data_IF_293116726284
#
_entry.id   IF_293116726284
#
_cell.length_a   1.000
_cell.length_b   1.000
_cell.length_c   1.000
_cell.angle_alpha   90.00
_cell.angle_beta   90.00
_cell.angle_gamma   90.00
#
_symmetry.space_group_name_H-M   'P 1'
#
loop_
_entity.id
_entity.type
_entity.pdbx_description
1 polymer ?
#
# COMPACT_ATOMS: atom_id res chain seq x y z
N UNK A 1 32.10 66.81 28.99
CA UNK A 1 31.10 66.68 29.63
C UNK A 1 30.04 66.64 28.70
N UNK A 2 29.98 65.29 28.05
CA UNK A 2 28.54 65.72 27.23
C UNK A 2 28.16 64.27 28.03
N UNK A 3 27.08 64.27 28.00
CA UNK A 3 25.67 63.56 28.54
C UNK A 3 24.72 63.14 27.18
N UNK A 4 24.90 61.96 27.10
CA UNK A 4 24.22 61.27 25.95
C UNK A 4 22.74 60.83 26.66
N UNK A 5 21.54 61.40 26.08
CA UNK A 5 19.89 60.65 27.05
C UNK A 5 19.93 59.46 26.63
N UNK A 6 18.41 58.82 26.63
CA UNK A 6 18.39 56.79 27.22
C UNK A 6 17.50 56.66 25.93
N UNK A 7 18.15 55.09 25.03
CA UNK A 7 17.40 54.58 24.40
C UNK A 7 15.54 54.61 23.95
N UNK A 8 15.73 54.40 22.87
CA UNK A 8 14.40 53.48 22.40
C UNK A 8 15.13 52.22 21.92
N UNK A 9 13.94 51.69 22.06
CA UNK A 9 13.62 49.74 21.89
C UNK A 9 13.23 50.17 20.56
N UNK A 10 13.55 49.58 19.23
CA UNK A 10 12.61 49.15 18.31
C UNK A 10 13.30 47.74 18.07
N UNK A 11 12.37 46.90 18.31
CA UNK A 11 12.11 45.59 17.79
C UNK A 11 11.80 45.64 16.74
N UNK A 12 12.55 45.11 15.47
CA UNK A 12 12.97 44.64 14.63
C UNK A 12 13.02 42.95 14.36
N UNK A 13 11.55 42.28 14.45
CA UNK A 13 11.53 40.76 14.48
C UNK A 13 12.02 40.10 13.05
N UNK A 14 13.13 39.54 13.97
CA UNK A 14 13.54 38.43 13.02
C UNK A 14 12.82 37.53 12.54
N UNK A 15 12.25 38.07 10.53
CA UNK A 15 11.55 37.42 9.83
C UNK A 15 12.12 35.72 10.21
N UNK A 16 11.14 35.04 10.14
CA UNK A 16 11.23 33.71 10.78
C UNK A 16 11.49 33.22 9.22
N UNK A 17 12.70 32.85 8.78
CA UNK A 17 12.84 31.79 7.69
C UNK A 17 12.10 30.99 7.26
N UNK A 18 11.20 31.99 6.24
CA UNK A 18 10.31 30.53 5.36
C UNK A 18 11.76 29.35 5.03
N UNK A 19 10.54 28.04 5.63
CA UNK A 19 11.27 27.01 5.43
C UNK A 19 10.74 26.63 3.84
N UNK A 20 12.30 26.91 3.03
CA UNK A 20 12.02 26.53 1.60
C UNK A 20 11.39 25.27 1.12
N UNK A 21 10.39 24.89 1.13
CA UNK A 21 9.98 23.53 0.66
C UNK A 21 10.52 23.38 -0.54
N UNK A 22 11.19 22.36 -1.05
CA UNK A 22 12.09 21.55 -2.32
C UNK A 22 11.85 20.09 -2.34
N UNK A 23 11.53 19.90 -3.61
CA UNK A 23 11.27 18.39 -4.31
C UNK A 23 12.52 17.49 -3.98
N UNK A 24 12.38 16.15 -3.31
CA UNK A 24 13.43 15.47 -3.21
C UNK A 24 13.00 14.31 -4.21
N UNK A 25 13.84 13.13 -3.75
CA UNK A 25 14.26 12.25 -4.51
C UNK A 25 13.97 10.76 -3.41
N UNK A 26 13.62 9.72 -4.98
CA UNK A 26 12.73 8.42 -3.87
C UNK A 26 14.06 7.38 -3.11
N UNK A 27 13.58 7.46 -1.80
CA UNK A 27 14.36 6.74 -1.09
C UNK A 27 15.20 7.72 -0.46
N UNK A 28 15.11 9.13 -0.34
CA UNK A 28 16.08 10.08 0.13
C UNK A 28 15.78 10.47 1.27
N UNK A 29 16.34 10.74 2.64
CA UNK A 29 16.50 10.78 3.62
C UNK A 29 16.97 11.95 4.53
N UNK A 30 16.84 12.97 5.28
CA UNK A 30 17.62 13.82 6.08
C UNK A 30 17.29 13.81 7.53
N UNK A 31 17.21 15.38 8.05
CA UNK A 31 16.51 15.21 9.45
C UNK A 31 16.40 16.98 9.59
N UNK A 32 15.31 17.04 10.30
CA UNK A 32 14.90 18.50 10.87
C UNK A 32 14.19 18.84 9.63
N UNK A 33 13.91 20.49 10.20
CA UNK A 33 12.96 21.23 8.96
C UNK A 33 13.49 20.97 7.34
N UNK A 34 12.64 21.11 6.38
CA UNK A 34 11.42 21.22 6.51
C UNK A 34 10.04 19.96 6.89
N UNK A 35 10.84 18.85 6.62
CA UNK A 35 10.16 17.86 6.70
C UNK A 35 9.97 17.25 7.80
N UNK A 36 10.95 17.40 8.79
CA UNK A 36 10.69 16.72 10.52
C UNK A 36 10.71 18.04 11.09
N UNK A 37 10.14 17.87 12.82
CA UNK A 37 10.16 18.74 13.35
C UNK A 37 11.66 18.41 14.26
N UNK A 38 11.72 19.97 14.57
CA UNK A 38 13.27 20.19 15.22
C UNK A 38 13.07 21.33 16.82
N UNK A 39 14.07 21.00 18.31
CA UNK A 39 13.18 21.11 19.41
C UNK A 39 12.64 20.55 20.19
N UNK A 40 11.76 19.59 20.03
CA UNK A 40 10.98 18.64 20.39
C UNK A 40 11.11 17.28 20.54
N UNK A 41 10.57 16.93 22.03
CA UNK A 41 10.52 17.37 23.09
C UNK A 41 11.29 18.34 23.83
N UNK A 42 12.60 18.48 23.50
CA UNK A 42 13.60 19.10 23.67
C UNK A 42 14.82 19.83 22.93
N UNK A 43 15.07 20.85 23.39
CA UNK A 43 15.54 22.06 22.64
C UNK A 43 16.79 21.00 22.57
N UNK A 44 17.10 21.17 20.94
CA UNK A 44 18.23 20.32 20.00
C UNK A 44 18.01 19.23 19.71
N UNK A 45 16.52 18.62 19.91
CA UNK A 45 16.21 17.29 19.52
C UNK A 45 15.58 17.23 18.28
N UNK A 46 16.88 16.73 17.26
CA UNK A 46 16.05 16.79 15.54
C UNK A 46 15.63 15.53 15.10
N UNK A 47 14.48 15.37 15.02
CA UNK A 47 13.78 14.54 13.82
C UNK A 47 14.65 13.90 12.80
N UNK A 48 14.31 12.50 12.35
CA UNK A 48 14.65 11.95 10.68
C UNK A 48 13.55 11.74 10.09
N UNK A 49 13.35 12.40 9.07
CA UNK A 49 12.61 11.99 7.60
C UNK A 49 13.67 10.77 6.91
N UNK A 50 12.26 10.06 6.24
CA UNK A 50 12.59 9.40 4.78
C UNK A 50 11.39 9.15 3.93
N UNK A 51 12.09 8.79 2.70
CA UNK A 51 11.01 9.20 1.61
C UNK A 51 10.89 7.36 0.98
N UNK A 52 9.77 7.02 0.63
CA UNK A 52 9.92 5.71 -0.49
C UNK A 52 9.63 5.94 -1.42
N UNK A 53 9.25 5.17 -2.64
CA UNK A 53 9.45 5.25 -3.83
C UNK A 53 7.82 5.57 -4.07
N UNK A 54 6.49 5.11 -3.70
CA UNK A 54 5.66 6.16 -4.71
C UNK A 54 5.29 7.14 -4.24
N UNK A 55 4.85 8.24 -4.97
CA UNK A 55 4.35 9.43 -5.20
C UNK A 55 2.61 9.48 -5.81
N UNK A 56 2.24 10.74 -4.85
CA UNK A 56 0.93 10.81 -5.55
C UNK A 56 0.94 11.71 -6.96
N UNK A 57 -0.28 11.41 -7.41
CA UNK A 57 -0.44 11.71 -8.55
C UNK A 57 -0.64 13.30 -8.88
N UNK A 58 -0.52 13.98 -7.25
CA UNK A 58 0.09 15.35 -6.54
C UNK A 58 1.41 16.20 -6.28
N UNK A 59 2.36 14.69 -7.17
CA UNK A 59 3.76 14.76 -6.40
C UNK A 59 4.27 15.33 -5.50
N UNK A 60 3.64 14.57 -4.57
CA UNK A 60 4.18 14.15 -2.92
C UNK A 60 4.19 13.03 -2.84
N UNK A 61 5.43 12.17 -1.92
CA UNK A 61 5.55 10.75 -1.65
C UNK A 61 4.58 10.40 -0.35
N UNK A 62 3.87 9.47 -0.85
CA UNK A 62 2.80 8.14 -0.09
C UNK A 62 4.03 7.61 1.16
N UNK A 63 4.64 6.99 0.70
CA UNK A 63 6.17 6.11 1.72
C UNK A 63 6.48 7.55 2.35
N UNK A 64 6.30 7.95 3.31
CA UNK A 64 6.57 8.96 4.37
C UNK A 64 6.86 8.40 5.89
N UNK A 65 8.02 8.37 6.24
CA UNK A 65 8.42 8.28 7.71
C UNK A 65 9.19 9.51 8.40
N UNK A 66 8.88 9.07 9.74
CA UNK A 66 9.40 10.03 10.51
C UNK A 66 10.50 8.79 11.63
N UNK A 67 11.68 9.45 12.15
CA UNK A 67 12.00 8.89 13.07
C UNK A 67 12.46 9.46 14.43
N UNK A 68 13.14 9.42 15.87
CA UNK A 68 12.54 9.84 17.20
C UNK A 68 14.32 10.72 16.73
N UNK A 69 14.64 11.67 17.17
CA UNK A 69 15.82 12.17 18.23
C UNK A 69 16.38 10.97 18.60
N UNK A 70 18.20 10.92 18.55
CA UNK A 70 19.23 9.75 18.62
C UNK A 70 18.15 9.08 20.06
N UNK A 71 18.65 10.71 21.46
CA UNK A 71 18.30 10.17 22.72
C UNK A 71 16.91 9.62 23.19
N UNK A 72 15.90 9.46 22.26
CA UNK A 72 14.56 9.70 22.48
C UNK A 72 14.76 7.43 21.74
N UNK A 73 14.93 7.53 20.52
CA UNK A 73 15.48 6.13 20.19
C UNK A 73 15.91 4.93 20.58
N UNK A 74 17.11 5.83 21.36
CA UNK A 74 17.57 4.92 22.68
C UNK A 74 16.36 4.48 23.96
N UNK A 75 15.84 5.54 23.87
CA UNK A 75 15.13 5.23 25.52
C UNK A 75 13.81 4.63 25.23
N UNK A 76 13.34 4.35 23.66
CA UNK A 76 11.80 3.76 23.57
C UNK A 76 12.16 2.78 22.30
N UNK A 77 12.96 2.76 21.97
CA UNK A 77 13.84 1.28 20.87
C UNK A 77 12.59 1.22 19.37
N UNK A 78 12.50 2.19 19.48
CA UNK A 78 11.24 2.42 18.40
C UNK A 78 11.43 2.22 16.66
N UNK A 79 11.07 1.55 15.85
CA UNK A 79 11.67 2.03 14.70
C UNK A 79 10.71 2.91 13.83
N UNK A 80 11.01 3.69 12.65
CA UNK A 80 10.29 4.74 12.22
C UNK A 80 8.96 4.45 11.97
N UNK A 81 8.24 5.53 12.05
CA UNK A 81 6.24 5.70 12.19
C UNK A 81 6.53 5.72 10.61
N UNK A 82 5.59 5.11 10.16
CA UNK A 82 4.78 4.96 8.53
C UNK A 82 3.73 5.44 8.44
N UNK A 83 3.23 6.58 9.24
CA UNK A 83 2.01 7.19 9.03
C UNK A 83 1.77 8.48 9.94
N UNK A 84 1.00 9.17 10.09
CA UNK A 84 0.82 10.41 10.93
C UNK A 84 -0.07 10.11 11.93
N UNK A 85 -0.77 8.73 11.64
CA UNK A 85 -1.20 8.10 13.53
C UNK A 85 -0.54 7.34 14.28
N UNK A 86 0.58 6.73 13.65
CA UNK A 86 1.46 6.06 14.40
C UNK A 86 2.25 7.30 15.29
N UNK A 87 2.63 8.10 14.62
CA UNK A 87 3.06 9.49 15.27
C UNK A 87 2.28 10.09 16.31
N UNK A 88 1.14 10.22 16.07
CA UNK A 88 -0.09 10.47 17.16
C UNK A 88 0.02 9.91 18.25
N UNK A 89 -0.34 8.46 18.05
CA UNK A 89 -0.30 7.41 18.69
C UNK A 89 1.07 7.15 20.12
N UNK A 90 1.96 7.85 19.38
CA UNK A 90 3.05 7.19 19.91
C UNK A 90 3.56 9.05 21.27
N UNK A 91 2.92 10.17 20.09
CA UNK A 91 2.57 11.27 21.19
C UNK A 91 1.95 11.29 22.10
N UNK A 92 0.64 10.95 22.37
CA UNK A 92 -0.66 10.91 23.36
C UNK A 92 0.42 9.67 24.42
N UNK A 93 1.15 8.86 24.00
CA UNK A 93 1.74 8.19 25.27
C UNK A 93 3.18 8.01 25.69
N UNK A 94 3.61 8.74 24.89
CA UNK A 94 4.95 9.32 25.64
C UNK A 94 5.09 10.40 26.03
N UNK A 95 3.89 11.47 25.52
CA UNK A 95 4.54 13.02 25.70
C UNK A 95 2.42 13.46 25.96
N UNK A 96 1.57 13.48 26.94
CA UNK A 96 0.62 13.33 27.33
C UNK A 96 0.21 14.71 27.27
N UNK A 97 1.14 15.62 27.77
CA UNK A 97 0.76 17.23 27.73
C UNK A 97 0.86 17.81 26.41
N UNK A 98 1.88 17.17 25.39
CA UNK A 98 1.85 17.71 23.83
C UNK A 98 1.12 18.20 23.36
N UNK A 99 0.67 19.39 22.12
CA UNK A 99 0.06 19.81 21.63
C UNK A 99 0.52 19.27 19.99
N UNK A 100 -0.40 17.95 19.62
CA UNK A 100 -0.62 17.60 18.70
C UNK A 100 0.12 18.50 17.50
N UNK A 101 -0.94 19.30 17.40
CA UNK A 101 -1.73 20.71 16.71
C UNK A 101 -0.20 21.60 16.31
N UNK A 102 0.10 21.99 17.11
CA UNK A 102 1.28 22.73 16.95
C UNK A 102 2.67 21.75 16.92
N UNK A 103 2.57 20.76 17.78
CA UNK A 103 3.80 19.67 16.75
C UNK A 103 3.28 19.33 15.15
N UNK A 104 2.65 19.11 14.45
CA UNK A 104 2.19 18.90 13.13
C UNK A 104 2.26 20.41 11.76
N UNK A 105 2.29 21.36 13.48
CA UNK A 105 2.22 22.38 12.17
C UNK A 105 3.81 23.25 12.72
N UNK A 106 4.43 22.48 13.31
CA UNK A 106 5.83 22.66 13.07
C UNK A 106 7.01 22.30 12.06
N UNK A 107 6.46 21.92 11.07
CA UNK A 107 7.13 21.32 9.83
C UNK A 107 5.75 20.38 8.79
N UNK A 108 6.39 20.52 7.64
CA UNK A 108 5.42 20.36 6.64
C UNK A 108 6.04 18.69 6.24
N UNK A 109 4.40 17.81 6.97
CA UNK A 109 4.52 16.90 6.48
C UNK A 109 4.51 15.98 5.16
N UNK A 110 3.99 16.47 4.36
CA UNK A 110 3.59 16.18 3.23
C UNK A 110 5.04 16.64 2.30
N UNK A 111 5.85 15.82 1.29
CA UNK A 111 7.35 15.48 1.12
C UNK A 111 6.81 15.59 -0.52
N UNK A 112 7.82 16.82 -1.07
CA UNK A 112 7.44 16.82 -2.68
C UNK A 112 8.64 15.87 -3.52
N UNK A 113 7.95 15.21 -4.25
CA UNK A 113 8.86 14.45 -4.97
C UNK A 113 9.78 15.44 -5.97
N UNK A 114 10.89 14.94 -6.27
CA UNK A 114 11.54 15.00 -7.81
C UNK A 114 11.04 15.19 -8.79
N UNK A 115 10.01 15.54 -9.75
CA UNK A 115 9.54 14.88 -10.81
C UNK A 115 10.77 14.16 -11.94
N UNK A 116 10.37 12.90 -11.74
CA UNK A 116 11.18 11.75 -12.11
C UNK A 116 11.34 12.06 -13.99
N UNK A 117 12.06 12.57 -14.79
CA UNK A 117 12.08 13.04 -16.13
C UNK A 117 12.94 11.61 -16.53
N UNK A 118 11.42 10.90 -17.25
CA UNK A 118 12.31 9.56 -17.79
C UNK A 118 11.66 8.48 -16.94
N UNK A 119 10.73 7.42 -17.04
CA UNK A 119 10.32 6.24 -18.09
C UNK A 119 8.89 6.23 -17.88
N UNK A 120 8.18 6.49 -19.35
CA UNK A 120 7.10 6.27 -19.62
C UNK A 120 6.78 5.09 -19.90
N UNK A 121 6.98 3.99 -18.97
CA UNK A 121 6.46 2.96 -19.19
C UNK A 121 5.35 2.54 -17.94
N UNK A 122 3.72 2.29 -18.20
CA UNK A 122 2.88 1.84 -16.72
C UNK A 122 2.70 2.89 -16.40
N UNK A 123 1.46 4.04 -16.93
CA UNK A 123 0.50 4.26 -15.98
C UNK A 123 -0.55 5.28 -16.93
N UNK A 124 -1.15 5.13 -18.18
CA UNK A 124 -1.70 5.40 -19.92
C UNK A 124 -3.18 5.48 -19.46
N UNK A 125 -3.20 6.53 -18.01
CA UNK A 125 -4.79 6.65 -18.17
C UNK A 125 -5.19 6.93 -19.51
N UNK A 126 -6.25 6.82 -19.72
CA UNK A 126 -6.76 7.24 -20.94
C UNK A 126 -6.82 8.70 -20.97
N UNK A 127 -6.91 9.61 -21.88
CA UNK A 127 -7.13 11.13 -21.69
C UNK A 127 -8.06 11.47 -21.41
N UNK A 128 -9.39 11.06 -21.32
CA UNK A 128 -10.88 11.25 -21.20
C UNK A 128 -11.71 11.48 -19.90
N UNK A 129 -11.08 12.09 -19.26
CA UNK A 129 -11.48 12.86 -18.14
C UNK A 129 -11.73 14.31 -18.06
N UNK A 130 -13.22 14.32 -18.29
CA UNK A 130 -13.92 15.87 -18.16
C UNK A 130 -13.65 16.48 -16.71
N UNK A 131 -13.03 17.63 -16.45
CA UNK A 131 -13.23 17.58 -14.58
C UNK A 131 -14.53 17.85 -13.83
N UNK A 132 -15.64 17.99 -14.85
CA UNK A 132 -16.71 18.08 -14.00
C UNK A 132 -17.55 16.60 -14.21
N UNK A 133 -17.70 16.02 -13.42
CA UNK A 133 -18.27 15.12 -12.71
C UNK A 133 -18.96 15.04 -11.13
N UNK A 134 -20.50 15.36 -11.19
CA UNK A 134 -21.44 15.04 -10.19
C UNK A 134 -20.59 14.43 -9.15
N UNK A 135 -21.24 14.70 -7.74
CA UNK A 135 -20.84 13.89 -6.40
C UNK A 135 -21.35 12.33 -6.17
N UNK A 136 -22.22 11.76 -7.24
CA UNK A 136 -22.78 10.44 -7.17
C UNK A 136 -21.69 10.02 -7.96
N UNK A 137 -20.49 10.36 -8.49
CA UNK A 137 -19.60 8.83 -9.33
C UNK A 137 -18.68 8.60 -8.37
N UNK A 138 -17.76 7.25 -8.85
CA UNK A 138 -16.60 6.33 -7.49
C UNK A 138 -15.23 8.03 -7.66
N UNK A 139 -15.40 8.24 -6.63
CA UNK A 139 -13.75 8.91 -5.88
C UNK A 139 -13.11 8.78 -7.06
N UNK A 140 -12.39 7.19 -7.26
CA UNK A 140 -11.25 6.81 -8.40
C UNK A 140 -11.62 7.03 -9.86
N UNK A 141 -12.71 7.61 -10.10
CA UNK A 141 -13.31 7.19 -11.67
C UNK A 141 -13.43 5.93 -12.13
N UNK A 142 -13.51 4.87 -11.17
CA UNK A 142 -13.69 3.69 -11.90
C UNK A 142 -14.78 3.22 -11.91
N UNK A 143 -15.56 3.20 -12.95
CA UNK A 143 -16.85 3.50 -13.97
C UNK A 143 -16.85 1.93 -13.85
N UNK A 144 -16.68 0.73 -13.25
CA UNK A 144 -17.04 -0.43 -12.53
C UNK A 144 -17.39 -0.81 -11.22
N UNK A 145 -17.18 0.40 -10.31
CA UNK A 145 -17.06 0.43 -9.01
C UNK A 145 -18.43 0.15 -8.23
N UNK A 146 -18.33 -0.90 -7.38
CA UNK A 146 -19.59 -1.55 -6.48
C UNK A 146 -20.18 0.06 -6.12
N UNK A 147 -19.59 0.94 -5.68
CA UNK A 147 -20.03 2.04 -5.47
C UNK A 147 -21.24 2.57 -6.34
N UNK A 148 -21.09 2.43 -7.44
CA UNK A 148 -22.11 2.38 -8.75
C UNK A 148 -23.06 2.24 -8.96
N UNK A 149 -23.39 0.74 -8.14
CA UNK A 149 -24.53 -0.30 -8.44
C UNK A 149 -25.16 0.63 -7.29
N UNK A 150 -26.29 0.27 -7.36
CA UNK A 150 -27.75 0.79 -6.63
C UNK A 150 -27.83 0.07 -5.67
N UNK A 151 -28.00 -0.09 -4.86
CA UNK A 151 -27.84 -1.03 -3.18
C UNK A 151 -29.52 -1.43 -3.30
N UNK A 152 -30.35 -2.40 -3.18
CA UNK A 152 -31.30 -2.42 -3.23
C UNK A 152 -31.96 -2.41 -1.98
N UNK A 153 -30.90 -2.73 -1.03
CA UNK A 153 -31.42 -2.32 0.63
C UNK A 153 -30.38 -1.74 1.09
N UNK A 154 -30.35 -1.04 1.70
CA UNK A 154 -29.18 0.22 2.23
C UNK A 154 -28.92 -0.65 4.29
N UNK A 155 -29.88 -1.70 4.33
CA UNK A 155 -29.34 -2.07 5.81
C UNK A 155 -28.63 -3.37 5.77
N UNK A 156 -27.89 -3.91 4.79
CA UNK A 156 -27.19 -5.00 4.35
C UNK A 156 -25.83 -4.38 4.72
N UNK A 157 -25.66 -3.63 5.00
CA UNK A 157 -24.22 -3.23 4.68
C UNK A 157 -23.27 -2.17 5.45
N UNK A 158 -24.04 -1.95 6.55
CA UNK A 158 -23.54 -1.16 7.75
C UNK A 158 -21.99 -0.94 7.43
N UNK A 159 -21.00 -0.45 6.49
CA UNK A 159 -20.07 0.06 6.49
C UNK A 159 -19.42 1.53 7.06
N UNK A 160 -18.25 1.07 8.00
CA UNK A 160 -17.48 2.50 8.65
C UNK A 160 -17.31 3.74 8.00
N UNK A 161 -17.59 4.60 8.15
CA UNK A 161 -16.90 5.82 8.20
C UNK A 161 -15.63 6.02 8.36
N UNK A 162 -14.88 6.41 7.58
CA UNK A 162 -13.47 6.03 7.42
C UNK A 162 -12.54 7.44 6.93
N UNK A 163 -12.90 8.22 8.13
CA UNK A 163 -11.89 9.99 7.87
C UNK A 163 -10.51 9.43 8.19
N UNK A 164 -9.89 8.61 7.72
CA UNK A 164 -8.23 8.21 7.83
C UNK A 164 -7.60 7.74 6.23
N UNK A 165 -8.39 6.98 5.89
CA UNK A 165 -8.24 6.86 4.25
C UNK A 165 -8.99 7.25 2.90
N UNK A 166 -10.27 7.52 3.51
CA UNK A 166 -11.27 8.37 2.75
C UNK A 166 -11.24 9.16 2.27
N UNK A 167 -10.91 10.32 3.16
CA UNK A 167 -10.36 11.77 2.93
C UNK A 167 -9.86 12.06 1.72
N UNK A 168 -8.76 11.02 1.19
CA UNK A 168 -8.32 11.42 0.40
C UNK A 168 -8.20 11.21 -0.88
N UNK A 169 -8.08 12.76 -1.86
CA UNK A 169 -8.88 12.61 -2.98
C UNK A 169 -8.32 11.23 -3.99
N UNK A 170 -9.50 11.12 -4.66
CA UNK A 170 -9.11 9.89 -5.85
C UNK A 170 -9.20 8.56 -5.16
N UNK A 171 -9.48 8.49 -3.94
CA UNK A 171 -9.36 7.08 -3.33
C UNK A 171 -11.07 6.79 -3.18
N UNK A 172 -10.81 5.84 -3.22
CA UNK A 172 -12.36 4.75 -2.89
C UNK A 172 -12.48 3.33 -2.09
N UNK A 173 -13.06 3.63 -1.01
CA UNK A 173 -12.92 2.04 -0.50
C UNK A 173 -13.37 1.17 -0.82
N UNK A 174 -14.19 1.60 -1.88
CA UNK A 174 -15.06 0.43 -2.49
C UNK A 174 -14.37 -0.30 -3.74
N UNK A 175 -13.26 0.29 -4.13
CA UNK A 175 -12.29 -0.22 -5.22
C UNK A 175 -10.65 -0.34 -5.11
N UNK A 176 -10.31 1.24 -4.50
CA UNK A 176 -8.98 1.24 -4.09
C UNK A 176 -8.74 -0.23 -3.06
N UNK A 177 -7.17 -0.39 -3.19
CA UNK A 177 -6.14 -1.00 -2.64
C UNK A 177 -5.79 0.12 -1.39
N UNK A 178 -5.99 -0.21 0.11
CA UNK A 178 -5.92 0.64 1.38
C UNK A 178 -3.98 0.80 1.06
N UNK A 179 -3.38 -0.21 0.31
CA UNK A 179 -1.86 -0.22 -0.04
C UNK A 179 -1.24 0.64 -0.70
N UNK A 180 -1.74 0.37 -2.50
CA UNK A 180 -1.21 1.26 -3.21
C UNK A 180 -2.48 2.28 -3.64
N UNK A 181 -3.59 2.55 -3.23
CA UNK A 181 -4.55 3.33 -3.71
C UNK A 181 -5.08 3.14 -5.23
N UNK A 182 -4.14 2.12 -5.60
CA UNK A 182 -4.89 1.74 -7.11
C UNK A 182 -6.12 0.73 -6.61
N UNK A 183 -7.16 1.05 -7.75
CA UNK A 183 -8.37 0.69 -7.96
C UNK A 183 -8.24 -1.25 -8.42
N UNK A 184 -8.96 -2.03 -7.67
CA UNK A 184 -8.87 -3.47 -7.78
C UNK A 184 -9.76 -3.66 -8.90
N UNK A 185 -9.51 -4.50 -9.92
CA UNK A 185 -10.22 -4.77 -10.97
C UNK A 185 -11.18 -5.78 -10.43
N UNK A 186 -12.36 -5.25 -10.63
CA UNK A 186 -13.79 -6.26 -10.29
C UNK A 186 -13.85 -7.40 -10.84
N UNK A 187 -13.47 -7.72 -11.79
CA UNK A 187 -13.43 -9.18 -12.07
C UNK A 187 -12.55 -10.05 -11.32
N UNK A 188 -11.43 -9.67 -11.60
CA UNK A 188 -10.00 -10.22 -10.76
C UNK A 188 -10.21 -10.66 -8.89
N UNK A 189 -10.43 -11.92 -8.51
CA UNK A 189 -10.55 -12.19 -7.16
C UNK A 189 -9.17 -11.88 -7.27
N UNK A 190 -8.15 -10.61 -6.98
CA UNK A 190 -6.90 -10.61 -7.08
C UNK A 190 -7.21 -9.50 -5.47
N UNK A 191 -7.80 -9.48 -4.43
CA UNK A 191 -8.14 -8.80 -3.69
C UNK A 191 -8.73 -9.33 -2.07
N UNK A 192 -8.23 -8.85 -1.31
CA UNK A 192 -9.36 -8.76 -0.19
C UNK A 192 -10.11 -8.43 0.82
N UNK A 193 -11.61 -7.96 1.32
CA UNK A 193 -12.36 -6.93 1.48
C UNK A 193 -11.97 -7.47 3.40
N UNK A 194 -11.66 -6.24 3.87
CA UNK A 194 -11.97 -6.41 5.34
C UNK A 194 -13.54 -6.92 6.03
N UNK A 195 -13.52 -7.63 6.13
CA UNK A 195 -15.26 -8.34 7.01
C UNK A 195 -15.32 -7.84 8.00
N UNK A 196 -14.24 -7.42 9.04
CA UNK A 196 -14.38 -7.48 10.03
C UNK A 196 -15.04 -6.31 10.69
N UNK A 197 -16.31 -6.59 11.80
CA UNK A 197 -16.99 -5.78 12.48
C UNK A 197 -16.05 -4.85 13.67
N UNK A 198 -16.26 -3.33 12.62
CA UNK A 198 -15.65 -2.18 13.99
C UNK A 198 -16.59 -1.62 15.02
N UNK A 199 -16.10 -0.95 15.66
CA UNK A 199 -16.77 -0.45 16.84
C UNK A 199 -18.50 -0.02 15.68
N UNK A 200 -19.47 0.09 16.95
CA UNK A 200 -20.90 0.19 16.41
C UNK A 200 -21.51 -1.02 15.56
N UNK A 201 -20.20 -1.85 14.86
CA UNK A 201 -21.34 -3.38 14.35
C UNK A 201 -21.24 -2.97 13.02
N UNK A 202 -20.48 -2.19 12.62
CA UNK A 202 -20.11 -1.69 11.08
C UNK A 202 -19.42 -2.45 10.86
N UNK A 203 -19.11 -3.02 9.35
CA UNK A 203 -17.87 -3.59 8.79
C UNK A 203 -16.84 -2.60 8.22
N UNK A 204 -15.41 -3.06 8.59
CA UNK A 204 -14.15 -2.07 8.29
C UNK A 204 -14.20 -2.04 6.77
N UNK A 205 -14.28 -3.07 5.48
CA UNK A 205 -15.17 -2.48 4.18
C UNK A 205 -13.69 -2.46 3.33
N UNK A 206 -12.59 -2.17 3.85
CA UNK A 206 -11.10 -1.79 2.97
C UNK A 206 -11.13 -2.92 1.94
N UNK A 207 -10.81 -2.23 1.28
CA UNK A 207 -9.58 -3.79 0.21
C UNK A 207 -8.44 -3.45 0.06
N UNK A 208 -7.85 -5.04 0.26
CA UNK A 208 -6.31 -4.70 -0.32
C UNK A 208 -6.02 -5.74 -1.04
N UNK A 209 -5.12 -5.38 -2.28
CA UNK A 209 -4.71 -6.57 -3.55
C UNK A 209 -3.77 -7.19 -2.03
N UNK A 210 -3.89 -8.86 -2.88
CA UNK A 210 -3.56 -9.57 -2.55
C UNK A 210 -1.58 -9.57 -2.38
N UNK A 211 -0.95 -9.27 -3.31
CA UNK A 211 0.20 -8.82 -4.10
C UNK A 211 0.74 -7.95 -3.00
N UNK A 212 -0.12 -6.97 -2.85
CA UNK A 212 0.55 -5.75 -2.09
C UNK A 212 0.31 -6.28 -0.32
N UNK A 213 -0.64 -7.00 -0.34
CA UNK A 213 -0.69 -7.68 1.42
C UNK A 213 0.59 -8.79 1.51
N UNK A 214 0.85 -9.29 0.55
CA UNK A 214 2.18 -10.23 0.90
C UNK A 214 2.99 -9.72 0.79
N UNK A 215 3.43 -8.88 -0.01
CA UNK A 215 4.59 -7.82 -0.15
C UNK A 215 4.99 -6.98 0.95
N UNK A 216 3.83 -6.37 1.86
CA UNK A 216 4.13 -5.60 3.10
C UNK A 216 4.21 -6.65 3.99
N UNK A 217 3.95 -7.59 3.98
CA UNK A 217 4.22 -8.70 5.28
C UNK A 217 2.66 -8.39 5.98
N UNK A 218 1.97 -8.37 5.19
CA UNK A 218 0.49 -8.27 6.24
C UNK A 218 -0.67 -9.20 5.38
N UNK A 219 0.08 -10.14 4.70
CA UNK A 219 -0.96 -11.57 4.47
C UNK A 219 0.15 -12.28 4.41
N UNK A 220 -0.58 -13.92 4.96
CA UNK A 220 0.46 -15.53 5.04
C UNK A 220 0.91 -15.42 6.47
N UNK A 221 2.14 -16.02 6.61
CA UNK A 221 2.58 -16.68 7.79
C UNK A 221 4.38 -15.51 7.44
N UNK A 222 3.55 -14.73 9.03
CA UNK A 222 4.63 -13.46 9.34
C UNK A 222 5.10 -13.70 10.39
N UNK A 223 6.32 -14.07 10.76
CA UNK A 223 7.21 -14.20 12.24
C UNK A 223 7.03 -12.38 12.84
N UNK A 224 7.81 -12.41 14.10
CA UNK A 224 7.27 -11.14 14.74
C UNK A 224 6.37 -10.62 15.51
N UNK A 225 5.99 -9.44 16.01
CA UNK A 225 5.35 -9.03 16.83
C UNK A 225 3.74 -8.75 15.86
N UNK A 226 3.88 -9.48 15.00
CA UNK A 226 2.61 -9.35 13.90
C UNK A 226 2.24 -10.78 14.49
N UNK A 227 3.08 -11.41 13.60
CA UNK A 227 2.95 -13.27 14.17
C UNK A 227 1.07 -13.58 13.43
N UNK A 228 1.18 -13.62 12.24
CA UNK A 228 0.38 -14.32 11.17
C UNK A 228 0.16 -15.98 11.17
N UNK A 229 -0.41 -16.17 10.91
CA UNK A 229 -0.36 -17.92 10.38
C UNK A 229 -1.56 -18.18 9.38
N UNK A 230 -0.82 -17.86 8.01
CA UNK A 230 -2.20 -18.08 6.95
C UNK A 230 -3.03 -17.00 6.92
N UNK A 231 -3.06 -15.62 7.25
CA UNK A 231 -4.04 -14.75 7.54
C UNK A 231 -3.97 -13.52 6.98
N UNK A 232 -4.58 -12.58 6.86
CA UNK A 232 -4.30 -11.05 6.90
C UNK A 232 -4.52 -10.25 7.58
N UNK A 233 -3.43 -9.11 8.12
CA UNK A 233 -3.85 -8.07 8.65
C UNK A 233 -4.25 -6.76 8.24
N UNK A 234 -5.39 -6.33 8.83
CA UNK A 234 -6.20 -4.77 8.49
C UNK A 234 -5.24 -4.14 8.51
N UNK A 235 -4.71 -3.30 7.63
CA UNK A 235 -4.34 -1.74 8.15
C UNK A 235 -4.99 -1.07 8.50
N UNK A 236 -6.09 -0.76 8.33
CA UNK A 236 -7.23 0.22 8.79
C UNK A 236 -7.74 -0.06 10.28
N UNK A 237 -7.79 -1.43 10.44
CA UNK A 237 -9.09 -1.89 11.93
C UNK A 237 -8.01 -2.76 12.63
N UNK A 238 -6.76 -2.94 12.50
CA UNK A 238 -5.85 -3.87 12.70
C UNK A 238 -6.58 -5.52 12.91
N UNK A 239 -7.64 -5.79 12.58
CA UNK A 239 -8.37 -6.98 12.55
C UNK A 239 -7.86 -7.71 11.61
N UNK A 240 -7.38 -8.99 12.18
CA UNK A 240 -6.88 -10.21 11.04
C UNK A 240 -8.44 -11.45 10.52
N UNK A 241 -8.22 -11.64 9.16
CA UNK A 241 -8.98 -12.53 8.28
C UNK A 241 -8.33 -13.80 8.04
N UNK A 242 -8.78 -14.80 8.60
CA UNK A 242 -7.81 -16.13 8.09
C UNK A 242 -8.09 -16.53 6.22
N UNK A 243 -7.03 -16.88 5.78
CA UNK A 243 -7.11 -17.12 4.36
C UNK A 243 -7.43 -18.10 3.87
N UNK A 244 -7.36 -18.84 4.30
CA UNK A 244 -7.79 -20.29 3.92
C UNK A 244 -9.14 -20.69 3.39
N UNK A 245 -9.83 -20.03 4.00
CA UNK A 245 -11.39 -20.04 3.06
C UNK A 245 -10.59 -19.02 2.06
N UNK A 246 -10.58 -18.26 1.72
CA UNK A 246 -10.51 -17.41 0.71
C UNK A 246 -9.46 -18.16 -0.30
N UNK A 247 -8.45 -18.99 0.23
CA UNK A 247 -7.30 -19.57 -1.07
C UNK A 247 -8.66 -20.36 -1.48
N UNK A 248 -9.36 -21.20 -1.33
CA UNK A 248 -10.49 -22.49 -1.95
C UNK A 248 -11.00 -21.66 -2.43
N UNK A 249 -11.61 -20.60 -2.62
CA UNK A 249 -12.12 -19.58 -3.43
C UNK A 249 -11.49 -19.23 -4.79
N UNK A 250 -10.19 -19.05 -4.15
CA UNK A 250 -8.99 -18.82 -5.61
C UNK A 250 -9.02 -19.83 -6.26
N UNK A 251 -8.74 -21.25 -5.81
CA UNK A 251 -8.91 -22.43 -6.52
C UNK A 251 -9.66 -23.03 -7.05
N UNK A 252 -11.23 -23.50 -6.53
CA UNK A 252 -12.23 -23.14 -7.36
C UNK A 252 -12.56 -22.45 -8.31
N UNK A 253 -12.22 -20.71 -8.43
CA UNK A 253 -11.69 -20.30 -9.42
C UNK A 253 -10.98 -20.49 -10.87
N UNK A 254 -9.98 -21.63 -10.29
CA UNK A 254 -9.18 -21.24 -11.81
C UNK A 254 -9.83 -22.43 -12.59
N UNK A 255 -10.99 -23.20 -12.48
CA UNK A 255 -11.58 -24.05 -13.10
C UNK A 255 -12.14 -23.34 -14.29
N UNK A 256 -12.54 -22.04 -13.99
CA UNK A 256 -12.62 -20.86 -15.13
C UNK A 256 -12.14 -20.54 -15.92
N UNK A 257 -10.59 -20.57 -15.40
CA UNK A 257 -10.06 -19.96 -16.17
C UNK A 257 -9.33 -20.79 -17.69
N UNK A 258 -9.13 -20.38 -18.89
CA UNK A 258 -8.59 -20.63 -20.36
C UNK A 258 -7.60 -20.58 -20.35
N UNK A 259 -6.79 -20.06 -19.29
CA UNK A 259 -5.17 -19.82 -19.42
C UNK A 259 -4.39 -20.29 -18.47
N UNK A 260 -3.49 -20.42 -19.17
CA UNK A 260 -2.50 -21.57 -18.04
C UNK A 260 -1.33 -20.29 -17.46
N UNK A 261 -1.26 -19.63 -18.11
CA UNK A 261 -0.30 -18.21 -16.63
C UNK A 261 -1.22 -17.72 -15.89
N UNK A 262 -2.45 -17.50 -16.38
CA UNK A 262 -3.50 -16.93 -14.90
C UNK A 262 -3.52 -18.10 -13.96
N UNK A 263 -4.00 -19.09 -14.26
CA UNK A 263 -3.98 -20.09 -13.34
C UNK A 263 -2.66 -20.62 -12.46
N UNK A 264 -1.15 -20.26 -13.38
CA UNK A 264 -0.12 -20.33 -12.67
C UNK A 264 -0.07 -19.30 -11.57
N UNK A 265 0.05 -18.19 -12.36
CA UNK A 265 -0.08 -16.78 -11.46
C UNK A 265 -0.56 -17.23 -9.39
N UNK A 266 -2.31 -17.68 -10.00
CA UNK A 266 -3.26 -17.67 -8.59
C UNK A 266 -2.73 -18.57 -8.08
N UNK A 267 -2.50 -20.30 -8.25
CA UNK A 267 -1.66 -21.18 -7.62
C UNK A 267 0.06 -20.25 -6.97
N UNK A 268 0.59 -19.82 -7.40
CA UNK A 268 1.86 -19.18 -6.93
C UNK A 268 1.22 -18.28 -5.60
N UNK A 269 0.41 -17.40 -6.07
CA UNK A 269 -0.26 -16.14 -4.64
C UNK A 269 -1.07 -17.15 -3.94
N UNK A 270 -1.50 -18.79 -3.93
CA UNK A 270 -1.94 -19.24 -2.97
C UNK A 270 -0.53 -19.94 -2.61
N UNK A 271 0.18 -20.29 -2.84
CA UNK A 271 1.36 -21.18 -2.77
C UNK A 271 2.01 -20.29 -1.41
N UNK A 272 2.16 -18.30 -2.04
CA UNK A 272 2.70 -17.79 -0.82
C UNK A 272 2.02 -17.52 0.45
N UNK A 273 0.46 -17.57 0.46
CA UNK A 273 0.28 -17.48 1.53
C UNK A 273 0.18 -18.91 2.31
N UNK A 274 0.08 -19.74 1.64
CA UNK A 274 0.08 -20.67 2.37
C UNK A 274 1.32 -21.20 2.99
N UNK A 275 2.26 -21.02 2.43
CA UNK A 275 4.09 -21.08 2.86
C UNK A 275 4.19 -20.92 4.50
N UNK A 276 4.95 -21.66 5.09
CA UNK A 276 5.14 -21.99 6.67
C UNK A 276 4.05 -21.94 7.47
N UNK A 277 2.94 -22.20 6.97
CA UNK A 277 1.78 -22.26 7.80
C UNK A 277 1.54 -23.41 9.28
N UNK A 278 1.51 -23.45 9.88
CA UNK A 278 1.47 -24.17 11.09
C UNK A 278 0.08 -25.27 10.80
N UNK A 279 -1.00 -24.37 10.52
CA UNK A 279 -2.42 -24.78 10.46
C UNK A 279 -2.14 -26.27 9.67
N UNK A 280 -2.80 -27.30 9.93
CA UNK A 280 -2.89 -28.51 8.82
C UNK A 280 -4.10 -28.06 7.78
N UNK A 281 -5.05 -27.37 8.11
CA UNK A 281 -6.01 -27.32 6.70
C UNK A 281 -4.66 -26.68 5.45
N UNK A 282 -3.89 -25.85 5.76
CA UNK A 282 -3.36 -24.79 5.01
C UNK A 282 -2.20 -25.67 4.12
N UNK A 283 -1.20 -26.78 5.34
CA UNK A 283 -0.51 -27.81 4.67
C UNK A 283 -1.43 -28.34 3.69
N UNK A 284 -2.47 -28.86 4.16
CA UNK A 284 -2.85 -29.89 2.72
C UNK A 284 -3.43 -29.59 1.50
N UNK A 285 -3.78 -27.78 1.68
CA UNK A 285 -4.01 -27.36 0.66
C UNK A 285 -2.86 -26.81 0.03
N UNK A 286 -1.63 -26.51 0.75
CA UNK A 286 -0.22 -26.46 -0.08
C UNK A 286 0.23 -27.42 -0.53
N UNK A 287 0.28 -28.36 -0.35
CA UNK A 287 0.50 -29.91 -1.45
C UNK A 287 -0.39 -29.59 -2.35
N UNK A 288 -1.74 -29.72 -2.71
CA UNK A 288 -2.76 -29.31 -3.99
C UNK A 288 -2.17 -28.81 -4.32
N UNK A 289 -1.78 -27.65 -4.27
CA UNK A 289 -1.30 -26.36 -5.13
C UNK A 289 0.36 -26.62 -5.50
N UNK A 290 1.19 -27.11 -5.01
CA UNK A 290 2.69 -27.20 -5.36
C UNK A 290 2.06 -27.95 -6.56
N UNK A 291 1.30 -29.56 -6.11
CA UNK A 291 1.37 -30.64 -7.21
C UNK A 291 0.54 -29.70 -8.97
N UNK A 292 -0.10 -29.19 -8.40
CA UNK A 292 -1.39 -28.63 -9.71
C UNK A 292 0.27 -27.72 -10.64
N UNK A 293 0.75 -26.97 -9.45
CA UNK A 293 2.25 -26.03 -10.23
C UNK A 293 3.40 -27.23 -10.82
N UNK A 294 3.33 -28.05 -10.47
CA UNK A 294 4.25 -29.30 -10.92
C UNK A 294 3.50 -29.70 -12.59
N UNK A 295 2.63 -29.75 -12.39
CA UNK A 295 1.94 -30.48 -13.74
C UNK A 295 1.82 -29.72 -14.99
N UNK A 296 1.44 -28.42 -14.36
CA UNK A 296 1.44 -27.03 -15.29
C UNK A 296 2.97 -26.54 -15.79
N UNK A 297 3.79 -27.16 -15.23
CA UNK A 297 5.56 -26.76 -15.61
C UNK A 297 5.62 -27.80 -16.77
N UNK A 298 5.46 -29.52 -16.17
CA UNK A 298 5.32 -30.51 -17.12
C UNK A 298 4.74 -30.75 -18.41
N UNK A 299 3.52 -29.65 -18.55
CA UNK A 299 2.51 -29.86 -19.83
C UNK A 299 3.00 -28.72 -20.67
N UNK A 300 3.84 -28.03 -20.52
CA UNK A 300 4.90 -26.86 -21.24
C UNK A 300 5.90 -27.11 -22.02
N UNK A 301 5.90 -28.54 -21.65
CA UNK A 301 7.34 -28.93 -22.47
C UNK A 301 7.01 -29.75 -23.37
N UNK A 302 5.34 -30.27 -23.53
CA UNK A 302 5.55 -31.41 -24.70
C UNK A 302 4.88 -30.54 -25.84
N UNK A 303 3.89 -29.06 -25.90
CA UNK A 303 4.16 -28.67 -26.74
C UNK A 303 4.85 -27.45 -27.53
N UNK A 304 6.37 -27.58 -27.06
CA UNK A 304 7.45 -27.24 -28.13
C UNK A 304 7.98 -28.11 -29.03
N UNK A 305 7.82 -29.65 -29.21
CA UNK A 305 8.65 -30.72 -29.89
C UNK A 305 7.65 -30.54 -31.28
N UNK A 306 6.82 -29.89 -31.73
CA UNK A 306 6.57 -30.47 -33.30
C UNK A 306 7.45 -29.19 -34.00
N UNK A 307 8.25 -29.14 -34.69
CA UNK A 307 8.87 -28.74 -35.64
C UNK A 307 10.21 -29.37 -36.10
N UNK A 308 10.41 -29.75 -37.11
CA UNK A 308 11.11 -30.53 -37.43
C UNK A 308 11.72 -31.96 -37.83
N UNK A 309 11.11 -32.57 -38.39
CA UNK A 309 12.54 -33.56 -39.64
C UNK A 309 11.86 -34.24 -40.43
N UNK A 310 11.49 -33.33 -41.65
CA UNK A 310 11.37 -33.92 -43.09
C UNK A 310 12.81 -34.01 -43.33
N UNK A 311 12.75 -35.35 -43.15
CA UNK A 311 14.42 -35.82 -44.10
C UNK A 311 13.94 -36.41 -45.36
N UNK A 312 14.65 -35.81 -46.39
CA UNK A 312 15.09 -36.19 -47.33
C UNK A 312 15.17 -37.49 -47.31
N UNK A 313 14.75 -38.51 -48.38
CA UNK A 313 15.48 -39.96 -48.94
C UNK A 313 15.61 -39.63 -50.27
N UNK A 314 16.81 -39.42 -50.93
CA UNK A 314 16.88 -40.05 -52.49
C UNK A 314 17.02 -41.01 -52.98
N UNK A 315 16.81 -40.66 -54.11
CA UNK A 315 17.00 -41.62 -55.39
C UNK A 315 16.71 -43.30 -55.30
N UNK A 316 16.29 -43.78 -56.01
CA UNK A 316 16.43 -44.01 -57.62
C UNK A 316 15.82 -44.50 -58.50
N UNK A 317 15.36 -44.57 -59.95
CA UNK A 317 15.59 -44.78 -61.22
C UNK A 317 14.28 -45.94 -61.01
N UNK A 318 13.06 -46.38 -62.26
CA UNK A 318 13.75 -46.48 -63.51
C UNK A 318 12.55 -46.86 -64.90
N UNK A 319 12.68 -45.61 -65.77
CA UNK A 319 12.36 -45.84 -67.44
C UNK A 319 10.74 -46.22 -67.46
N UNK A 320 10.34 -45.86 -68.57
CA UNK A 320 9.00 -45.66 -69.56
C UNK A 320 7.76 -45.34 -68.58
#
# INVERSE_FOLDING_TARGET
MEIDPPRESDGSTSRIKENEIYPVAANDSGYGLPYAPEGFPEAGDIWGWKVGKRVSLEGYFLDRYLYLPARLHEKYKTGGFPSKKAVERFMVGAFPTADLKAFFASFTYKIPSEKVKGNKEIVSGNPNCNPNSDPAGCKAGNIMCSSLVEVIDPSDLQIMDCDICCIEPLFCRDCCCILCSVPANGNDKSFIRCEAKVKDGFICGHICHIECALRSYMAGTVGGKIGLDAEYYCRRCDARTDLIPYVKILLEGCESFRSGDKIQKVLRICALILHGSTKPSAKALLYHVQSALGKLKEGNFHEDTSAGTTGELSQCESEH
#
